data_IF_823433795243
#
_entry.id   IF_823433795243
#
_cell.length_a   1.000
_cell.length_b   1.000
_cell.length_c   1.000
_cell.angle_alpha   90.00
_cell.angle_beta   90.00
_cell.angle_gamma   90.00
#
_symmetry.space_group_name_H-M   'P 1'
#
loop_
_entity.id
_entity.type
_entity.pdbx_description
1 polymer ?
#
# COMPACT_ATOMS: atom_id res chain seq x y z
N UNK A 1 14.87 -15.44 5.35
CA UNK A 1 13.37 -16.28 4.98
C UNK A 1 11.91 -15.00 4.85
N UNK A 2 10.89 -15.09 3.83
CA UNK A 2 9.98 -14.11 3.72
C UNK A 2 9.24 -14.38 4.81
N UNK A 3 9.24 -13.21 5.34
CA UNK A 3 7.84 -13.34 6.62
C UNK A 3 6.37 -13.40 6.30
N UNK A 4 5.99 -13.57 5.10
CA UNK A 4 4.76 -13.66 4.93
C UNK A 4 4.81 -14.98 4.18
N UNK A 5 5.68 -15.90 4.43
CA UNK A 5 5.59 -17.51 3.96
C UNK A 5 4.98 -18.34 4.85
N UNK A 6 5.46 -17.77 5.88
CA UNK A 6 5.07 -18.21 7.49
C UNK A 6 3.84 -17.48 8.08
N UNK A 7 3.05 -16.59 7.52
CA UNK A 7 1.61 -16.50 8.08
C UNK A 7 0.86 -17.63 8.03
N UNK A 8 -0.03 -17.78 8.96
CA UNK A 8 -1.29 -18.92 9.15
C UNK A 8 -2.32 -17.64 9.41
N UNK A 9 -3.31 -17.78 8.92
CA UNK A 9 -4.67 -17.22 9.40
C UNK A 9 -5.30 -17.51 10.67
N UNK A 10 -5.27 -16.34 11.59
CA UNK A 10 -6.25 -16.61 12.28
C UNK A 10 -7.28 -16.57 12.76
N UNK A 11 -7.83 -17.52 13.85
CA UNK A 11 -9.41 -17.77 13.85
C UNK A 11 -9.48 -16.36 14.27
N UNK A 12 -10.89 -15.57 13.91
CA UNK A 12 -11.94 -14.82 14.05
C UNK A 12 -11.80 -14.63 15.92
N UNK A 13 -11.11 -13.76 16.55
CA UNK A 13 -11.37 -13.67 17.78
C UNK A 13 -12.10 -12.85 18.18
N UNK A 14 -12.50 -11.48 17.44
CA UNK A 14 -13.22 -10.44 18.15
C UNK A 14 -14.09 -10.31 17.23
N UNK A 15 -15.51 -9.60 17.81
CA UNK A 15 -16.25 -9.43 17.22
C UNK A 15 -16.71 -8.15 16.66
N UNK A 16 -15.89 -6.99 17.29
CA UNK A 16 -15.62 -5.76 17.39
C UNK A 16 -15.40 -5.00 16.59
N UNK A 17 -14.40 -6.39 15.31
CA UNK A 17 -13.24 -5.75 14.76
C UNK A 17 -13.69 -5.98 13.55
N UNK A 18 -13.67 -5.35 12.36
CA UNK A 18 -14.27 -5.50 10.94
C UNK A 18 -13.25 -5.82 9.98
N UNK A 19 -12.10 -6.03 10.77
CA UNK A 19 -10.75 -6.35 9.64
C UNK A 19 -10.59 -7.69 8.85
N UNK A 20 -10.07 -7.48 8.03
CA UNK A 20 -9.92 -9.34 7.38
C UNK A 20 -8.44 -9.63 7.18
N UNK A 21 -8.80 -10.89 6.93
CA UNK A 21 -7.55 -11.83 7.35
C UNK A 21 -7.06 -12.53 6.15
N UNK A 22 -6.66 -11.65 4.69
CA UNK A 22 -6.21 -12.20 3.74
C UNK A 22 -4.94 -12.02 3.58
N UNK A 23 -4.14 -13.51 2.84
CA UNK A 23 -3.13 -13.90 2.44
C UNK A 23 -3.27 -13.46 1.24
N UNK A 24 -2.62 -12.11 0.98
CA UNK A 24 -1.64 -11.89 -0.22
C UNK A 24 -1.43 -12.71 -0.92
N UNK A 25 -0.28 -13.52 -0.18
CA UNK A 25 0.28 -14.75 -1.15
C UNK A 25 -0.30 -15.85 -2.42
N UNK A 26 -1.80 -15.80 -1.69
CA UNK A 26 -2.05 -16.42 -2.91
C UNK A 26 -3.29 -15.62 -3.56
N UNK A 27 -3.36 -14.37 -3.59
CA UNK A 27 -3.60 -13.38 -4.34
C UNK A 27 -3.27 -13.12 -5.98
N UNK A 28 -3.31 -12.49 -6.64
CA UNK A 28 -3.14 -12.00 -8.48
C UNK A 28 -3.87 -10.64 -8.48
N UNK A 29 -3.32 -10.33 -9.33
CA UNK A 29 -4.11 -8.78 -10.10
C UNK A 29 -5.14 -9.44 -10.59
N UNK A 30 -6.66 -8.73 -10.68
CA UNK A 30 -7.49 -8.68 -10.89
C UNK A 30 -8.39 -7.30 -11.50
N UNK A 31 -7.35 -6.68 -11.33
CA UNK A 31 -7.62 -5.37 -12.15
C UNK A 31 -6.35 -4.60 -12.10
N UNK A 32 -6.35 -3.52 -13.76
CA UNK A 32 -5.35 -3.38 -13.74
C UNK A 32 -4.78 -2.00 -12.39
N UNK A 33 -3.67 -2.05 -13.07
CA UNK A 33 -3.05 -0.73 -12.45
C UNK A 33 -3.28 0.29 -13.02
N UNK A 34 -3.53 1.51 -12.46
CA UNK A 34 -4.28 2.99 -13.52
C UNK A 34 -2.95 4.23 -13.40
N UNK A 35 -2.91 4.04 -11.70
CA UNK A 35 -2.63 5.36 -10.87
C UNK A 35 -2.15 5.12 -9.97
N UNK A 36 -0.19 5.45 -10.26
CA UNK A 36 0.56 5.99 -8.41
C UNK A 36 0.46 7.13 -8.47
N UNK A 37 0.16 7.20 -6.99
CA UNK A 37 -0.16 8.01 -6.58
C UNK A 37 0.98 8.63 -5.38
N UNK A 38 2.08 8.77 -5.77
CA UNK A 38 3.56 9.01 -4.49
C UNK A 38 3.93 10.01 -4.09
N UNK A 39 2.78 10.81 -3.55
CA UNK A 39 2.90 11.78 -2.63
C UNK A 39 2.80 10.86 -0.91
N UNK A 40 3.74 11.82 -0.24
CA UNK A 40 3.99 11.37 1.20
C UNK A 40 2.94 11.66 2.15
N UNK A 41 2.90 10.99 3.07
CA UNK A 41 1.56 10.76 3.96
C UNK A 41 1.43 12.32 4.67
N UNK A 42 0.63 12.29 5.36
CA UNK A 42 -0.10 13.98 4.72
C UNK A 42 0.38 15.07 3.74
N UNK A 43 -0.18 14.79 2.78
CA UNK A 43 -0.37 15.28 1.79
C UNK A 43 -1.50 15.58 0.89
N UNK A 44 -2.44 14.83 1.73
CA UNK A 44 -3.69 14.68 1.46
C UNK A 44 -4.01 13.55 0.88
N UNK A 45 -3.07 12.33 0.68
CA UNK A 45 -3.43 11.50 0.51
C UNK A 45 -4.87 10.10 0.78
N UNK A 46 -5.42 10.79 1.91
CA UNK A 46 -6.94 9.86 1.88
C UNK A 46 -7.79 10.55 1.75
N UNK A 47 -7.55 12.00 1.14
CA UNK A 47 -8.69 12.42 0.25
C UNK A 47 -8.59 11.76 -1.08
N UNK A 48 -7.20 11.92 -1.15
CA UNK A 48 -7.19 10.90 -2.84
C UNK A 48 -7.40 9.90 -3.35
N UNK A 49 -7.88 8.83 -1.80
CA UNK A 49 -8.15 7.73 -2.12
C UNK A 49 -9.88 7.73 -1.88
N UNK A 50 -10.83 8.67 -1.20
CA UNK A 50 -11.98 9.45 -1.78
C UNK A 50 -12.05 9.50 -2.65
N UNK A 51 -11.48 10.50 -3.37
CA UNK A 51 -11.68 10.79 -4.32
C UNK A 51 -11.55 10.00 -5.52
N UNK A 52 -10.64 8.91 -5.83
CA UNK A 52 -10.68 7.70 -7.00
C UNK A 52 -11.78 6.84 -6.87
N UNK A 53 -12.47 6.94 -5.60
CA UNK A 53 -13.64 6.13 -5.60
C UNK A 53 -14.49 6.76 -6.12
N UNK A 54 -15.09 7.96 -5.83
CA UNK A 54 -15.88 8.94 -6.05
C UNK A 54 -15.77 8.95 -7.89
N UNK A 55 -14.50 8.81 -8.52
CA UNK A 55 -13.93 8.97 -10.03
C UNK A 55 -14.05 7.59 -10.41
N UNK A 56 -14.70 6.28 -9.96
CA UNK A 56 -15.33 4.83 -9.90
C UNK A 56 -14.38 4.22 -10.14
N UNK A 57 -13.07 4.50 -9.39
CA UNK A 57 -11.66 3.48 -9.35
C UNK A 57 -12.41 2.13 -8.40
N UNK A 58 -12.01 0.80 -8.99
CA UNK A 58 -12.39 -0.32 -8.07
C UNK A 58 -11.75 -0.36 -6.50
N UNK A 59 -10.54 0.33 -6.36
CA UNK A 59 -10.20 0.76 -5.19
C UNK A 59 -8.69 1.43 -5.05
N UNK A 60 -8.59 2.15 -4.09
CA UNK A 60 -7.05 2.72 -4.01
C UNK A 60 -6.50 2.16 -2.83
N UNK A 61 -5.55 1.47 -2.71
CA UNK A 61 -4.35 1.12 -1.89
C UNK A 61 -3.79 2.11 -0.78
N UNK A 62 -4.28 2.17 0.40
CA UNK A 62 -3.71 3.43 1.25
C UNK A 62 -2.91 2.64 2.57
N UNK A 63 -2.12 3.43 3.29
CA UNK A 63 -1.78 2.92 4.75
C UNK A 63 -3.01 2.02 5.59
N UNK A 64 -4.27 2.86 5.53
CA UNK A 64 -5.40 2.39 6.26
C UNK A 64 -5.47 0.64 5.91
N UNK A 65 -5.43 0.23 4.94
CA UNK A 65 -5.42 -0.46 4.45
C UNK A 65 -4.36 -1.90 4.82
N UNK A 66 -3.24 -1.78 5.02
CA UNK A 66 -2.36 -2.26 5.58
C UNK A 66 -2.71 -1.99 7.00
N UNK A 67 -2.77 -1.31 7.83
CA UNK A 67 -3.15 -0.92 9.45
C UNK A 67 -4.14 -1.11 10.05
N UNK A 68 -5.60 -1.27 9.31
CA UNK A 68 -7.04 -1.39 9.97
C UNK A 68 -7.47 -2.22 9.10
N UNK A 69 -7.27 -2.37 7.97
CA UNK A 69 -8.53 -3.17 7.03
C UNK A 69 -7.81 -4.63 6.74
N UNK A 70 -6.71 -5.12 6.52
CA UNK A 70 -6.44 -6.25 6.33
C UNK A 70 -4.54 -6.21 6.83
N UNK A 71 -5.10 -5.87 8.56
CA UNK A 71 -3.18 -6.35 9.11
C UNK A 71 -2.20 -6.99 8.32
N UNK A 72 -2.49 -8.30 8.00
CA UNK A 72 -1.72 -9.47 7.73
C UNK A 72 -0.77 -9.01 6.26
N UNK A 73 -1.22 -7.85 5.14
CA UNK A 73 -0.71 -6.68 4.79
C UNK A 73 1.00 -6.76 5.20
N UNK A 74 1.23 -5.70 6.21
CA UNK A 74 2.21 -5.95 6.70
C UNK A 74 3.21 -6.86 6.10
N UNK A 75 3.06 -7.74 6.50
CA UNK A 75 4.06 -9.15 6.09
C UNK A 75 4.52 -9.07 5.14
N UNK A 76 3.92 -8.55 4.21
CA UNK A 76 4.31 -8.47 2.37
C UNK A 76 5.02 -7.24 2.49
N UNK A 77 4.35 -6.56 3.21
CA UNK A 77 5.04 -5.05 2.98
C UNK A 77 6.70 -5.18 3.47
N UNK A 78 6.59 -5.87 5.10
CA UNK A 78 8.06 -6.22 5.65
C UNK A 78 8.93 -6.56 4.71
N UNK A 79 8.50 -7.81 3.73
CA UNK A 79 9.36 -8.76 2.79
C UNK A 79 9.84 -7.55 1.78
N UNK A 80 9.20 -6.65 1.57
CA UNK A 80 9.45 -5.85 0.55
C UNK A 80 10.39 -5.00 0.93
N UNK A 81 10.23 -4.34 2.20
CA UNK A 81 11.52 -3.57 2.57
C UNK A 81 12.63 -4.89 2.93
N UNK A 82 12.56 -5.35 3.10
CA UNK A 82 14.18 -6.60 3.71
C UNK A 82 14.46 -6.82 2.22
N UNK A 83 13.57 -6.83 0.91
CA UNK A 83 14.40 -6.80 -0.19
C UNK A 83 15.29 -5.61 -0.52
N UNK A 84 14.79 -4.72 0.09
CA UNK A 84 14.98 -3.66 -0.08
C UNK A 84 16.27 -2.51 0.32
N UNK A 85 16.21 -3.18 1.76
CA UNK A 85 17.19 -2.11 2.50
C UNK A 85 18.05 -3.73 3.25
N UNK A 86 17.68 -4.68 2.86
CA UNK A 86 18.73 -5.97 3.78
C UNK A 86 19.25 -7.24 2.60
N UNK A 87 19.32 -6.23 1.23
CA UNK A 87 19.91 -6.91 0.03
C UNK A 87 19.08 -8.20 -0.29
N UNK A 88 18.03 -8.45 -0.03
CA UNK A 88 17.43 -9.54 -0.50
C UNK A 88 16.91 -9.50 -1.87
N UNK A 89 16.08 -10.35 -2.46
CA UNK A 89 15.73 -10.37 -3.77
C UNK A 89 14.76 -9.18 -4.26
N UNK A 90 15.00 -8.06 -4.98
CA UNK A 90 13.89 -7.50 -5.54
C UNK A 90 12.72 -7.68 -6.05
N UNK A 91 11.57 -6.96 -5.08
CA UNK A 91 10.18 -7.67 -5.63
C UNK A 91 9.88 -7.37 -6.86
N UNK A 92 9.08 -8.52 -7.62
CA UNK A 92 8.51 -8.41 -8.79
C UNK A 92 7.36 -7.86 -9.43
N UNK A 93 7.22 -8.08 -10.36
CA UNK A 93 5.40 -7.16 -10.28
C UNK A 93 4.40 -8.24 -9.97
N UNK A 94 4.88 -9.86 -10.09
CA UNK A 94 4.10 -10.85 -9.35
C UNK A 94 3.50 -10.51 -8.37
N UNK A 95 4.75 -10.20 -7.29
CA UNK A 95 4.91 -9.91 -6.03
C UNK A 95 4.21 -8.45 -5.25
N UNK A 96 3.99 -7.19 -6.51
CA UNK A 96 3.45 -6.63 -6.56
C UNK A 96 1.70 -7.25 -6.49
N UNK A 97 1.65 -7.60 -7.58
CA UNK A 97 0.44 -8.05 -8.24
C UNK A 97 -0.27 -8.98 -7.09
N UNK A 98 0.36 -9.38 -6.11
CA UNK A 98 -0.27 -10.00 -4.62
C UNK A 98 -0.77 -9.33 -4.10
N UNK A 99 0.03 -8.06 -3.46
CA UNK A 99 -0.20 -7.44 -3.04
C UNK A 99 -1.80 -6.32 -2.88
N UNK A 100 -1.45 -5.77 -4.18
CA UNK A 100 -1.70 -4.44 -4.10
C UNK A 100 -2.91 -4.94 -6.08
N UNK A 101 -2.98 -6.36 -6.13
CA UNK A 101 -3.51 -6.80 -7.18
C UNK A 101 -5.23 -6.42 -7.49
N UNK A 102 -5.52 -5.98 -6.24
CA UNK A 102 -7.52 -5.90 -6.16
C UNK A 102 -7.58 -4.26 -6.22
N UNK A 103 -6.28 -3.16 -5.94
CA UNK A 103 -6.31 -2.21 -6.36
C UNK A 103 -6.41 -1.41 -7.96
N UNK A 104 -6.77 -0.17 -8.43
CA UNK A 104 -6.79 0.40 -9.38
C UNK A 104 -5.64 1.64 -9.18
N UNK A 105 -5.42 1.75 -7.83
CA UNK A 105 -4.35 2.62 -7.62
C UNK A 105 -4.01 3.14 -6.33
N UNK A 106 -3.07 3.22 -5.93
CA UNK A 106 -2.09 2.82 -4.35
C UNK A 106 -1.89 4.11 -4.00
N UNK A 107 -1.74 4.94 -2.99
CA UNK A 107 -1.15 6.28 -2.57
C UNK A 107 -0.41 5.91 -1.11
N UNK A 108 0.01 7.18 -0.07
CA UNK A 108 0.20 6.92 1.02
C UNK A 108 1.75 5.38 1.26
N UNK A 109 2.00 5.82 2.32
CA UNK A 109 2.67 4.90 3.14
C UNK A 109 1.36 3.42 2.88
N UNK A 110 2.82 2.36 2.88
CA UNK A 110 4.51 1.99 2.50
C UNK A 110 4.17 1.92 1.12
N UNK A 111 3.54 2.36 0.33
CA UNK A 111 3.97 2.33 -1.22
C UNK A 111 4.81 3.38 -1.52
N UNK A 112 4.50 4.69 -1.20
CA UNK A 112 5.48 5.94 -1.37
C UNK A 112 7.17 5.17 -1.30
N UNK A 113 7.24 4.32 -0.19
CA UNK A 113 8.98 4.14 -0.27
C UNK A 113 9.37 3.79 -1.78
N UNK A 114 8.21 3.11 -1.93
CA UNK A 114 8.60 2.00 -3.16
C UNK A 114 8.38 2.80 -4.72
N UNK A 115 8.60 3.93 -4.74
CA UNK A 115 8.59 4.58 -5.88
C UNK A 115 8.67 4.31 -7.17
N UNK A 116 9.97 4.20 -7.40
CA UNK A 116 11.19 3.93 -8.15
C UNK A 116 10.57 2.43 -8.84
N UNK A 117 10.15 1.68 -8.21
CA UNK A 117 9.80 -0.09 -8.04
C UNK A 117 8.43 -0.47 -8.75
N UNK A 118 7.92 0.43 -8.16
CA UNK A 118 6.41 0.66 -8.73
C UNK A 118 5.84 1.35 -10.08
N UNK A 119 6.92 2.11 -10.38
CA UNK A 119 7.10 2.78 -11.63
C UNK A 119 7.55 1.51 -12.67
N UNK A 120 8.42 0.90 -12.35
CA UNK A 120 9.18 -0.01 -12.75
C UNK A 120 8.35 -1.45 -13.30
N UNK A 121 7.76 -1.39 -12.25
CA UNK A 121 6.77 -2.82 -12.44
C UNK A 121 5.20 -2.07 -13.20
N UNK A 122 4.95 -0.81 -13.07
CA UNK A 122 3.25 -0.74 -13.92
C UNK A 122 3.94 0.58 -14.55
N UNK A 123 4.73 0.41 -15.57
CA UNK A 123 4.91 1.49 -16.73
C UNK A 123 4.08 2.26 -17.47
N UNK A 124 3.02 1.59 -17.58
CA UNK A 124 1.66 1.60 -18.18
C UNK A 124 0.61 2.81 -17.20
N UNK A 125 1.02 3.02 -15.79
CA UNK A 125 0.35 3.50 -14.53
C UNK A 125 0.17 5.25 -14.65
N UNK A 126 -0.23 6.22 -14.70
CA UNK A 126 -0.31 7.62 -14.52
C UNK A 126 0.23 7.72 -13.31
N UNK A 127 1.44 8.91 -12.95
CA UNK A 127 1.66 8.96 -11.62
C UNK A 127 0.81 10.73 -11.23
N UNK A 128 0.78 10.56 -10.01
CA UNK A 128 0.32 11.90 -9.30
C UNK A 128 1.65 12.29 -8.44
N UNK A 129 1.80 12.99 -8.55
CA UNK A 129 2.56 13.89 -6.96
C UNK A 129 1.59 14.78 -6.17
N UNK A 130 1.22 14.45 -4.84
CA UNK A 130 0.50 15.27 -3.79
C UNK A 130 1.52 15.79 -3.55
N UNK A 131 1.90 17.23 -3.32
CA UNK A 131 2.49 17.76 -2.47
C UNK A 131 2.12 19.37 -1.59
N UNK A 132 2.95 19.79 -0.47
CA UNK A 132 2.27 20.49 0.06
C UNK A 132 3.81 21.44 0.70
N UNK A 133 3.64 22.87 1.16
CA UNK A 133 4.83 23.34 2.10
C UNK A 133 5.21 22.51 3.21
N UNK A 134 6.65 22.31 3.19
CA UNK A 134 7.07 21.53 4.12
C UNK A 134 7.02 21.81 5.47
N UNK A 135 6.86 22.95 5.85
CA UNK A 135 6.52 23.46 7.50
C UNK A 135 5.50 23.08 7.92
N UNK A 136 4.57 23.56 7.06
CA UNK A 136 2.95 22.91 7.06
C UNK A 136 2.73 21.32 7.25
N UNK A 137 3.38 20.44 6.03
CA UNK A 137 3.16 19.32 6.12
C UNK A 137 4.29 18.79 7.19
N UNK A 138 5.09 19.07 7.57
CA UNK A 138 6.26 18.72 8.93
C UNK A 138 5.13 18.67 10.47
N UNK A 139 4.54 19.94 10.05
CA UNK A 139 3.69 20.21 11.43
C UNK A 139 2.58 19.48 11.49
N UNK A 140 1.91 19.21 10.50
CA UNK A 140 0.95 18.30 10.18
C UNK A 140 1.19 16.73 10.47
N UNK A 141 2.45 16.18 10.14
CA UNK A 141 3.29 14.59 10.86
C UNK A 141 3.51 15.13 11.95
N UNK A 142 3.64 15.54 12.60
CA UNK A 142 4.21 15.49 14.00
C UNK A 142 2.92 15.28 15.00
N UNK A 143 1.77 16.39 14.59
CA UNK A 143 0.27 15.85 14.87
C UNK A 143 -0.12 14.45 14.97
N UNK A 144 0.36 13.88 14.01
CA UNK A 144 0.01 12.45 13.69
C UNK A 144 0.84 11.34 14.03
N UNK A 145 2.21 10.96 14.95
CA UNK A 145 3.05 10.61 14.69
C UNK A 145 3.54 9.97 16.22
N UNK A 146 2.85 11.05 17.28
CA UNK A 146 3.08 11.49 18.65
C UNK A 146 2.43 10.25 19.74
#
# INVERSE_FOLDING_TARGET
MANSRLYRPKPITDIFTADTDINRRNCRRTVPMKVLILGLGRTGTASMRAAMRELGYVDTYHMMSASIENPPDCLLWRDAFDAKYHNGPAFTRTDWDQLLGHCQAVCDWPAVAFAPELIAAYPEAKIILTNRDVDSWHASTLKTVN
#
